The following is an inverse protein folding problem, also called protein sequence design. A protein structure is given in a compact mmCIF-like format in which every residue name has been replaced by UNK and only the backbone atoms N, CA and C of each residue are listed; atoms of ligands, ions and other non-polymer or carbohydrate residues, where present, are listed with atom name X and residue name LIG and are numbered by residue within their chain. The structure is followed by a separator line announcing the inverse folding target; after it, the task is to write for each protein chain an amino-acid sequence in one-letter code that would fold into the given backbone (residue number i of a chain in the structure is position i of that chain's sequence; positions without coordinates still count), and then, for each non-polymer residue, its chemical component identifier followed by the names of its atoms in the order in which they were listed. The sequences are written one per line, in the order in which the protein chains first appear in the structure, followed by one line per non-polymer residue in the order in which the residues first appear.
data_IF_359275545468
#
_entry.id   IF_359275545468
#
_cell.length_a   1.000
_cell.length_b   1.000
_cell.length_c   1.000
_cell.angle_alpha   90.00
_cell.angle_beta   90.00
_cell.angle_gamma   90.00
#
_symmetry.space_group_name_H-M   'P 1'
#
loop_
_entity.id
_entity.type
_entity.pdbx_description
1 polymer ?
#
# COMPACT_ATOMS: atom_id res chain seq x y z
N UNK A 1 -13.11 -3.02 17.44
CA UNK A 1 -12.04 -2.66 17.07
C UNK A 1 -12.22 -2.69 15.70
N UNK A 2 -11.50 -2.27 14.73
CA UNK A 2 -11.53 -2.02 13.26
C UNK A 2 -10.24 -2.05 12.73
N UNK A 3 -9.61 -3.23 11.64
CA UNK A 3 -8.67 -3.34 11.05
C UNK A 3 -8.71 -2.75 9.63
N UNK A 4 -7.64 -1.80 9.55
CA UNK A 4 -7.83 -0.90 8.24
C UNK A 4 -6.41 -1.01 7.60
N UNK A 5 -6.43 -2.15 6.86
CA UNK A 5 -4.43 -2.37 6.21
C UNK A 5 -4.38 -1.07 5.16
N UNK A 6 -2.91 -0.51 4.92
CA UNK A 6 -2.56 -0.21 4.20
C UNK A 6 -2.16 -0.35 3.18
N UNK A 7 -2.05 0.14 2.16
CA UNK A 7 -1.04 0.08 0.96
C UNK A 7 -0.27 1.45 0.71
N UNK A 8 0.90 1.48 0.27
CA UNK A 8 1.55 2.37 -0.01
C UNK A 8 2.24 1.80 -1.15
N UNK A 9 2.00 3.20 -2.29
CA UNK A 9 1.90 3.12 -4.03
C UNK A 9 2.96 3.99 -4.29
N UNK A 10 4.33 3.42 -4.60
CA UNK A 10 5.59 4.06 -5.76
C UNK A 10 5.32 3.47 -6.84
N UNK A 11 5.64 4.52 -8.00
CA UNK A 11 5.67 4.22 -9.36
C UNK A 11 4.17 3.10 -9.50
N UNK A 12 3.31 3.52 -9.20
CA UNK A 12 2.28 2.31 -9.46
C UNK A 12 1.98 0.93 -8.86
N UNK A 13 2.49 0.85 -8.34
CA UNK A 13 3.43 -0.01 -7.42
C UNK A 13 3.59 -0.63 -5.95
N UNK A 14 3.02 -1.99 -5.13
CA UNK A 14 2.47 -1.82 -3.73
C UNK A 14 4.15 -1.62 -3.13
N UNK A 15 4.86 -1.00 -2.49
CA UNK A 15 5.45 -0.62 -1.73
C UNK A 15 5.56 -0.52 -0.15
N UNK A 16 6.60 -1.46 0.28
CA UNK A 16 6.87 -0.83 1.91
C UNK A 16 8.19 -0.35 2.05
N UNK A 17 8.15 0.84 2.40
CA UNK A 17 9.57 1.70 2.93
C UNK A 17 9.55 1.16 4.74
N UNK A 18 10.76 0.63 4.80
CA UNK A 18 11.74 0.00 6.15
C UNK A 18 11.78 1.92 6.23
N UNK A 19 11.45 2.15 7.76
CA UNK A 19 10.77 3.83 8.22
C UNK A 19 10.90 4.68 7.85
N UNK A 20 10.27 4.86 6.14
CA UNK A 20 9.91 5.61 5.58
C UNK A 20 11.11 5.59 5.03
N UNK A 21 11.94 5.22 4.89
CA UNK A 21 13.24 5.27 3.71
C UNK A 21 13.04 4.75 2.40
N UNK A 22 13.25 5.69 1.11
CA UNK A 22 12.90 5.29 -0.11
C UNK A 22 13.74 4.29 -0.08
N UNK A 23 15.34 4.44 0.07
CA UNK A 23 16.04 3.77 -0.76
C UNK A 23 16.02 1.98 -0.42
N UNK A 24 15.51 2.00 0.81
CA UNK A 24 15.12 0.56 1.35
C UNK A 24 13.89 -0.24 0.84
N UNK A 25 13.12 0.98 -0.21
CA UNK A 25 11.94 0.33 -0.59
C UNK A 25 11.88 -1.04 -1.28
N UNK A 26 10.71 -1.99 -0.70
CA UNK A 26 10.70 -3.31 -1.33
C UNK A 26 9.34 -3.39 -2.13
N UNK A 27 9.15 -4.14 -3.28
CA UNK A 27 8.15 -3.85 -4.14
C UNK A 27 7.21 -5.43 -3.33
N UNK A 28 6.70 -5.14 -2.76
CA UNK A 28 5.63 -6.54 -2.18
C UNK A 28 4.42 -6.81 -3.31
N UNK A 29 3.95 -6.23 -4.12
CA UNK A 29 3.11 -6.37 -4.99
C UNK A 29 3.35 -5.35 -6.34
N UNK A 30 3.01 -5.57 -7.75
CA UNK A 30 3.39 -5.16 -8.71
C UNK A 30 1.82 -4.38 -8.86
N UNK A 31 0.88 -4.93 -8.87
CA UNK A 31 -0.93 -4.40 -8.71
C UNK A 31 -1.49 -4.55 -7.34
N UNK A 32 -1.88 -2.86 -6.82
CA UNK A 32 -2.26 -2.84 -6.12
C UNK A 32 -3.92 -2.73 -5.92
N UNK A 33 -4.57 -2.66 -6.99
CA UNK A 33 -5.80 -3.33 -7.19
C UNK A 33 -5.88 -4.96 -6.80
N UNK A 34 -5.25 -5.96 -7.15
CA UNK A 34 -4.95 -6.97 -7.09
C UNK A 34 -5.59 -7.09 -5.01
N UNK A 35 -4.45 -6.77 -4.65
CA UNK A 35 -4.09 -6.56 -3.45
C UNK A 35 -5.38 -5.46 -2.37
N UNK A 36 -5.87 -4.92 -3.26
CA UNK A 36 -7.41 -4.02 -2.33
C UNK A 36 -8.67 -5.12 -2.64
N UNK A 37 -8.63 -5.65 -3.57
CA UNK A 37 -9.55 -6.93 -4.25
C UNK A 37 -9.34 -8.18 -3.20
N UNK A 38 -7.91 -8.94 -2.60
CA UNK A 38 -7.84 -9.69 -1.97
C UNK A 38 -7.93 -9.10 -0.37
N UNK A 39 -7.99 -7.89 0.02
CA UNK A 39 -8.94 -7.19 1.28
C UNK A 39 -10.44 -6.92 0.97
N UNK A 40 -10.68 -6.73 0.19
CA UNK A 40 -12.63 -7.01 0.16
C UNK A 40 -13.04 -8.23 0.61
N UNK A 41 -12.31 -9.09 -0.55
CA UNK A 41 -12.85 -10.54 -0.34
C UNK A 41 -12.76 -11.20 1.25
N UNK A 42 -11.30 -10.60 1.96
CA UNK A 42 -11.43 -11.18 3.21
C UNK A 42 -12.43 -10.39 4.14
N UNK A 43 -13.05 -9.44 3.90
CA UNK A 43 -14.29 -8.77 4.67
C UNK A 43 -13.67 -7.26 5.27
N UNK A 44 -13.03 -6.99 4.44
CA UNK A 44 -12.37 -5.68 4.80
C UNK A 44 -13.26 -4.71 4.12
N UNK A 45 -13.90 -3.59 5.03
CA UNK A 45 -14.44 -2.79 4.24
C UNK A 45 -14.04 -1.21 3.98
N UNK A 46 -12.74 -1.01 4.97
CA UNK A 46 -11.09 0.03 5.04
C UNK A 46 -10.40 0.02 4.46
N UNK A 47 -9.54 0.47 3.30
CA UNK A 47 -8.32 0.28 3.25
C UNK A 47 -7.61 1.77 3.37
N UNK A 48 -6.55 1.62 3.85
CA UNK A 48 -5.88 2.97 3.81
C UNK A 48 -4.92 2.83 2.77
N UNK A 49 -5.26 3.97 1.94
CA UNK A 49 -3.79 4.02 0.64
C UNK A 49 -3.17 5.49 0.93
N UNK A 50 -1.89 5.24 0.47
CA UNK A 50 -0.64 6.30 0.37
C UNK A 50 -0.43 6.28 -0.43
N UNK A 51 -0.33 7.41 -1.45
CA UNK A 51 0.61 7.88 -2.66
C UNK A 51 2.00 8.25 -1.81
N UNK A 52 2.79 7.71 -2.24
CA UNK A 52 4.06 8.12 -1.80
C UNK A 52 4.69 8.93 -2.56
N UNK A 53 4.37 8.93 -4.34
CA UNK A 53 4.82 9.84 -5.15
C UNK A 53 4.58 11.21 -4.92
N UNK A 54 3.61 11.29 -4.68
CA UNK A 54 3.05 12.71 -4.26
C UNK A 54 3.27 13.42 -3.21
N UNK A 55 3.59 12.33 -2.08
CA UNK A 55 3.88 12.79 -0.51
C UNK A 55 5.22 12.93 -0.36
N UNK A 56 6.20 13.18 -1.92
CA UNK A 56 7.52 13.36 -1.70
C UNK A 56 7.83 14.71 -1.86
N UNK A 57 6.94 15.66 -1.61
CA UNK A 57 6.66 16.64 -2.36
C UNK A 57 7.67 17.85 -1.69
#
# INVERSE_FOLDING_TARGET
MRIIPAIDIIDGKCVRLTKGDYDTKKIYNENPLEVAKMFEAAGIEYLHLVDLDGAKA
#
